data_IF_214781146978
#
_entry.id   IF_214781146978
#
_cell.length_a   1.000
_cell.length_b   1.000
_cell.length_c   1.000
_cell.angle_alpha   90.00
_cell.angle_beta   90.00
_cell.angle_gamma   90.00
#
_symmetry.space_group_name_H-M   'P 1'
#
loop_
_entity.id
_entity.type
_entity.pdbx_description
1 polymer ?
#
# COMPACT_ATOMS: atom_id res chain seq x y z
N UNK A 1 0.49 12.09 1.32
CA UNK A 1 0.34 10.26 1.35
C UNK A 1 0.83 9.32 1.94
N UNK A 2 0.71 8.38 2.82
CA UNK A 2 1.52 7.78 4.51
C UNK A 2 1.07 6.20 3.57
N UNK A 3 2.73 5.34 3.64
CA UNK A 3 2.26 4.17 3.54
C UNK A 3 1.91 3.34 4.91
N UNK A 4 0.86 2.53 5.06
CA UNK A 4 0.71 2.05 5.88
C UNK A 4 1.72 0.50 6.12
N UNK A 5 1.67 0.18 7.85
CA UNK A 5 2.13 -1.09 7.65
C UNK A 5 1.28 -2.27 7.98
N UNK A 6 0.57 -2.33 6.90
CA UNK A 6 -0.50 -3.53 6.77
C UNK A 6 0.10 -4.53 5.03
N UNK A 7 -0.83 -5.30 5.24
CA UNK A 7 -0.81 -5.77 3.62
C UNK A 7 -2.06 -6.20 3.18
N UNK A 8 -2.04 -6.01 1.98
CA UNK A 8 -3.87 -5.87 1.47
C UNK A 8 -3.77 -7.14 0.66
N UNK A 9 -4.83 -8.37 1.39
CA UNK A 9 -5.05 -9.81 0.66
C UNK A 9 -6.73 -9.12 0.46
N UNK A 10 -6.66 -10.30 -0.32
CA UNK A 10 -8.11 -10.30 -0.70
C UNK A 10 -8.43 -12.11 -1.29
N UNK A 11 -9.02 -12.59 -0.64
CA UNK A 11 -9.35 -14.37 -0.68
C UNK A 11 -10.24 -14.61 -1.49
N UNK A 12 -10.93 -13.84 -1.97
CA UNK A 12 -11.84 -14.75 -2.62
C UNK A 12 -11.10 -13.82 -4.57
N UNK A 13 -11.00 -12.50 -4.75
CA UNK A 13 -10.66 -12.01 -5.70
C UNK A 13 -8.96 -11.82 -6.21
N UNK A 14 -7.89 -13.00 -6.26
CA UNK A 14 -6.83 -12.57 -6.99
C UNK A 14 -5.73 -13.78 -7.43
N UNK A 15 -4.55 -13.46 -7.60
CA UNK A 15 -4.25 -13.80 -9.18
C UNK A 15 -3.46 -15.21 -8.22
N UNK A 16 -4.47 -16.53 -8.11
CA UNK A 16 -4.11 -17.25 -7.40
C UNK A 16 -3.29 -17.59 -6.07
N UNK A 17 -3.06 -16.02 -4.95
CA UNK A 17 -2.80 -16.32 -3.85
C UNK A 17 -3.51 -14.83 -3.36
N UNK A 18 -3.96 -14.89 -2.19
CA UNK A 18 -5.12 -13.84 -1.18
C UNK A 18 -4.43 -12.70 -1.48
N UNK A 19 -2.87 -12.80 -1.32
CA UNK A 19 -1.42 -11.54 -1.04
C UNK A 19 -1.25 -11.41 -2.49
N UNK A 20 -2.26 -11.42 -3.51
CA UNK A 20 -2.17 -11.14 -4.93
C UNK A 20 -3.70 -10.69 -5.25
N UNK A 21 -4.22 -9.45 -4.45
CA UNK A 21 -5.28 -8.74 -4.66
C UNK A 21 -5.85 -8.75 -6.24
N UNK A 22 -6.58 -8.92 -7.22
CA UNK A 22 -6.94 -8.39 -8.22
C UNK A 22 -7.41 -7.03 -8.33
N UNK A 23 -6.58 -6.06 -8.56
CA UNK A 23 -7.68 -4.24 -7.91
C UNK A 23 -8.22 -4.52 -9.29
N UNK A 24 -9.35 -3.87 -9.39
CA UNK A 24 -10.49 -3.30 -10.51
C UNK A 24 -11.66 -1.95 -9.77
N UNK A 25 -11.74 -1.77 -8.78
CA UNK A 25 -11.68 -0.23 -8.22
C UNK A 25 -10.59 0.81 -8.53
N UNK A 26 -10.74 1.45 -10.15
CA UNK A 26 -10.61 2.46 -10.43
C UNK A 26 -11.19 3.53 -10.72
N UNK A 27 -10.73 5.03 -10.01
CA UNK A 27 -11.26 6.12 -10.65
C UNK A 27 -10.07 6.93 -12.45
N UNK A 28 -11.28 7.56 -12.65
CA UNK A 28 -11.18 7.71 -13.73
C UNK A 28 -9.71 8.66 -13.87
N UNK A 29 -8.38 7.95 -13.90
CA UNK A 29 -7.56 8.91 -14.48
C UNK A 29 -6.87 8.67 -15.35
N UNK A 30 -5.17 9.85 -16.14
CA UNK A 30 -5.04 9.44 -17.14
C UNK A 30 -4.16 8.20 -16.96
N UNK A 31 -3.07 7.82 -15.75
CA UNK A 31 -2.32 6.98 -15.26
C UNK A 31 -3.38 5.66 -15.15
N UNK A 32 -4.27 5.61 -15.44
CA UNK A 32 -5.63 4.61 -15.25
C UNK A 32 -6.12 4.11 -16.48
N UNK A 33 -5.71 4.69 -17.85
CA UNK A 33 -6.47 4.72 -19.05
C UNK A 33 -6.32 3.73 -19.90
N UNK A 34 -7.51 3.13 -20.27
CA UNK A 34 -7.98 1.64 -20.86
C UNK A 34 -7.04 0.38 -19.73
N UNK A 35 -6.66 0.56 -18.59
CA UNK A 35 -6.71 -0.52 -17.76
C UNK A 35 -7.58 -1.07 -16.93
N UNK A 36 -7.75 -2.14 -16.85
CA UNK A 36 -9.49 -2.94 -16.56
C UNK A 36 -8.75 -3.18 -15.43
N UNK A 37 -7.81 -3.85 -14.79
CA UNK A 37 -7.42 -4.72 -13.96
C UNK A 37 -5.84 -4.82 -13.60
N UNK A 38 -5.35 -4.58 -12.58
CA UNK A 38 -4.32 -4.67 -11.77
C UNK A 38 -3.70 -6.38 -11.18
N UNK A 39 -2.60 -6.97 -10.91
CA UNK A 39 -2.12 -8.11 -10.38
C UNK A 39 -1.54 -7.14 -8.96
N UNK A 40 -1.91 -6.84 -7.89
CA UNK A 40 -1.08 -5.82 -6.94
C UNK A 40 -0.73 -6.64 -5.53
N UNK A 41 0.27 -7.21 -5.95
CA UNK A 41 1.21 -8.30 -5.23
C UNK A 41 1.65 -7.81 -4.20
N UNK A 42 1.96 -8.26 -3.30
CA UNK A 42 2.47 -8.00 -1.94
C UNK A 42 2.50 -6.59 -1.41
N UNK A 43 1.49 -5.26 -1.57
CA UNK A 43 1.36 -4.65 -0.91
C UNK A 43 0.73 -4.02 0.14
N UNK A 44 0.98 -2.45 0.63
CA UNK A 44 0.76 -2.12 1.93
C UNK A 44 -0.57 -1.75 0.80
N UNK A 45 -1.40 -0.79 1.63
CA UNK A 45 -3.03 0.55 1.54
C UNK A 45 -1.74 1.72 1.55
N UNK A 46 -2.36 2.92 1.45
CA UNK A 46 -2.37 4.38 1.37
C UNK A 46 -3.16 5.14 2.08
N UNK A 47 -2.95 6.25 3.29
CA UNK A 47 -3.41 6.85 3.67
C UNK A 47 -3.23 8.73 2.87
N UNK A 48 -4.34 8.99 2.45
CA UNK A 48 -4.20 9.99 1.49
C UNK A 48 -4.33 11.56 2.71
N UNK A 49 -2.97 12.60 2.50
CA UNK A 49 -3.00 13.22 3.06
C UNK A 49 -2.67 14.59 2.29
N UNK A 50 -3.59 16.06 2.07
CA UNK A 50 -3.30 17.17 1.56
C UNK A 50 -4.10 16.85 0.41
N UNK A 51 -3.44 17.66 -1.16
CA UNK A 51 -4.56 17.33 -2.11
C UNK A 51 -4.00 16.20 -3.08
N UNK A 52 -4.52 14.99 -2.73
CA UNK A 52 -3.76 14.05 -3.17
C UNK A 52 -5.56 12.69 -4.05
N UNK A 53 -5.29 12.30 -4.64
CA UNK A 53 -6.52 11.31 -5.30
C UNK A 53 -6.49 9.83 -5.30
N UNK A 54 -7.12 9.44 -4.82
CA UNK A 54 -7.24 7.68 -4.75
C UNK A 54 -7.14 7.18 -6.47
N UNK A 55 -6.22 6.85 -6.84
CA UNK A 55 -7.13 6.02 -8.23
C UNK A 55 -7.02 4.79 -8.58
N UNK A 56 -6.42 4.13 -7.59
CA UNK A 56 -7.17 2.67 -7.42
C UNK A 56 -7.18 2.02 -6.15
N UNK A 57 -8.17 1.53 -5.69
CA UNK A 57 -8.72 1.19 -3.97
C UNK A 57 -8.50 -0.13 -4.37
N UNK A 58 -8.08 -1.04 -3.16
CA UNK A 58 -8.83 -2.23 -2.68
C UNK A 58 -9.96 -2.55 -2.84
N UNK A 59 -10.78 -4.21 -2.86
CA UNK A 59 -11.92 -4.74 -3.23
C UNK A 59 -12.77 -4.34 -2.36
N UNK A 60 -13.76 -4.19 -2.27
CA UNK A 60 -14.58 -4.76 -0.84
C UNK A 60 -14.34 -6.25 -0.24
N UNK A 61 -13.92 -7.12 -0.64
CA UNK A 61 -13.93 -8.54 0.08
C UNK A 61 -12.10 -8.36 0.68
N UNK A 62 -11.71 -7.16 0.11
CA UNK A 62 -10.28 -6.95 0.51
C UNK A 62 -9.94 -6.96 1.75
N UNK A 63 -8.88 -7.01 2.71
CA UNK A 63 -8.49 -7.00 3.96
C UNK A 63 -7.19 -6.20 3.75
N UNK A 64 -7.47 -4.63 4.20
CA UNK A 64 -8.31 -3.86 4.24
C UNK A 64 -9.04 -3.88 3.12
N UNK A 65 -10.58 -3.16 3.74
CA UNK A 65 -11.99 -2.86 2.59
C UNK A 65 -11.56 -1.65 2.23
N UNK A 66 -11.78 -1.42 0.73
CA UNK A 66 -12.33 -0.44 0.27
C UNK A 66 -11.18 0.91 0.19
N UNK A 67 -10.13 0.63 0.26
CA UNK A 67 -8.48 1.67 1.07
C UNK A 67 -7.71 1.60 -0.48
N UNK A 68 -8.00 3.36 -0.03
CA UNK A 68 -6.50 3.43 -1.66
C UNK A 68 -5.25 2.28 -1.40
N UNK A 69 -5.00 1.91 -2.50
CA UNK A 69 -3.51 1.56 -2.87
C UNK A 69 -2.76 2.02 -3.88
N UNK A 70 -3.06 3.07 -4.77
CA UNK A 70 -2.57 4.28 -5.89
C UNK A 70 -2.93 5.18 -5.69
N UNK A 71 -2.00 6.09 -5.33
CA UNK A 71 -2.46 7.49 -5.35
C UNK A 71 -1.81 8.44 -6.13
N UNK A 72 -2.46 9.04 -6.71
CA UNK A 72 -1.50 10.57 -7.51
C UNK A 72 -1.88 11.96 -7.06
N UNK A 73 -0.98 12.63 -7.00
CA UNK A 73 -0.93 14.02 -6.32
C UNK A 73 -0.50 14.99 -7.62
N UNK A 74 -0.69 16.04 -7.51
CA UNK A 74 -0.40 17.05 -8.49
C UNK A 74 -0.19 18.43 -7.84
N UNK A 75 0.81 19.32 -7.38
CA UNK A 75 0.86 20.34 -7.19
C UNK A 75 1.86 21.18 -8.37
N UNK A 76 1.24 22.26 -8.97
CA UNK A 76 1.46 23.12 -9.89
C UNK A 76 2.05 22.05 -11.26
N UNK A 77 3.63 22.22 -11.10
CA UNK A 77 4.27 21.77 -12.51
C UNK A 77 4.49 20.11 -12.06
N UNK A 78 4.62 19.42 -10.67
CA UNK A 78 5.14 18.84 -9.66
C UNK A 78 3.74 17.86 -9.85
N UNK A 79 4.40 16.29 -10.30
CA UNK A 79 3.67 15.21 -10.17
C UNK A 79 4.17 13.95 -9.46
N UNK A 80 3.53 13.48 -8.47
CA UNK A 80 3.97 12.09 -7.49
C UNK A 80 2.63 11.38 -8.14
N UNK A 81 3.56 10.10 -8.12
CA UNK A 81 2.39 8.99 -7.76
C UNK A 81 2.86 8.19 -6.82
N UNK A 82 2.26 7.96 -5.82
CA UNK A 82 2.37 6.90 -4.36
C UNK A 82 1.77 5.18 -4.69
N UNK A 83 2.53 4.43 -4.66
CA UNK A 83 1.68 2.80 -5.17
C UNK A 83 2.53 1.95 -4.50
N UNK A 84 1.48 1.62 -3.43
CA UNK A 84 1.65 0.35 -2.00
C UNK A 84 2.43 -1.00 -2.38
N UNK A 85 2.93 -1.31 -3.61
CA UNK A 85 3.65 -2.59 -4.46
C UNK A 85 4.26 -2.02 -5.37
N UNK A 86 5.93 -2.42 -5.39
CA UNK A 86 6.84 -2.65 -5.74
C UNK A 86 7.09 -3.53 -6.74
N UNK A 87 6.34 -5.01 -6.29
CA UNK A 87 6.40 -5.99 -6.26
C UNK A 87 5.98 -6.19 -7.80
N UNK A 88 4.79 -5.85 -8.28
CA UNK A 88 4.08 -5.42 -9.10
C UNK A 88 4.71 -5.16 -10.76
N UNK A 89 5.67 -4.28 -10.08
CA UNK A 89 7.13 -4.01 -11.38
C UNK A 89 8.17 -4.47 -11.62
N UNK A 90 8.48 -5.98 -10.90
CA UNK A 90 9.48 -6.73 -10.66
C UNK A 90 9.46 -7.62 -11.68
N UNK A 91 10.45 -7.90 -12.60
CA UNK A 91 10.77 -8.68 -13.66
C UNK A 91 11.01 -10.54 -13.28
N UNK A 92 10.16 -11.67 -13.89
CA UNK A 92 10.34 -12.79 -13.88
C UNK A 92 9.98 -13.22 -12.33
N UNK A 93 8.88 -12.70 -11.75
CA UNK A 93 7.68 -12.82 -11.33
C UNK A 93 6.32 -13.28 -11.67
N UNK A 94 5.52 -14.12 -10.38
CA UNK A 94 4.27 -14.42 -11.00
C UNK A 94 3.71 -12.99 -10.49
N UNK A 95 2.51 -12.58 -11.47
CA UNK A 95 1.51 -11.39 -10.89
C UNK A 95 2.99 -10.54 -11.03
N UNK A 96 4.40 -10.14 -11.59
CA UNK A 96 5.53 -8.70 -11.55
C UNK A 96 5.06 -8.09 -13.07
N UNK A 97 6.16 -7.83 -13.38
CA UNK A 97 6.34 -6.99 -14.49
C UNK A 97 5.28 -7.54 -16.00
N UNK A 98 5.60 -8.88 -16.30
CA UNK A 98 5.39 -9.36 -16.89
C UNK A 98 3.53 -9.81 -17.43
N UNK A 99 2.42 -9.26 -16.19
CA UNK A 99 1.29 -9.37 -16.32
C UNK A 99 0.75 -8.39 -17.30
N UNK A 100 -0.24 -8.88 -18.11
CA UNK A 100 -0.65 -8.34 -19.41
C UNK A 100 -1.21 -6.96 -19.18
N UNK A 101 -1.66 -6.24 -18.33
CA UNK A 101 -1.77 -4.71 -18.44
C UNK A 101 -0.69 -3.95 -17.36
N UNK A 102 0.33 -4.57 -16.67
CA UNK A 102 1.23 -3.51 -15.61
C UNK A 102 1.98 -3.17 -16.73
N UNK A 103 2.73 -3.18 -17.97
CA UNK A 103 3.47 -2.55 -18.80
C UNK A 103 2.61 -1.64 -19.75
N UNK A 104 1.58 -1.13 -19.55
CA UNK A 104 0.79 -0.47 -20.06
C UNK A 104 0.86 0.65 -19.14
N UNK A 105 0.14 0.55 -17.70
CA UNK A 105 -0.01 0.95 -16.16
C UNK A 105 1.23 1.29 -15.92
N UNK A 106 2.51 1.11 -16.33
CA UNK A 106 3.70 1.96 -15.94
C UNK A 106 3.68 2.60 -17.03
N UNK A 107 3.86 2.73 -18.00
CA UNK A 107 3.88 3.13 -19.32
C UNK A 107 3.03 5.09 -18.83
N UNK A 108 1.65 4.48 -18.62
CA UNK A 108 0.84 5.53 -18.63
C UNK A 108 1.59 6.49 -17.09
N UNK A 109 1.54 5.47 -15.84
CA UNK A 109 2.66 7.13 -15.18
C UNK A 109 3.99 7.32 -15.44
N UNK A 110 4.38 6.89 -16.41
CA UNK A 110 5.40 7.74 -16.60
C UNK A 110 5.20 9.09 -17.46
N UNK A 111 4.44 8.54 -18.58
CA UNK A 111 3.65 9.62 -19.36
C UNK A 111 2.88 10.75 -18.71
N UNK A 112 2.14 10.49 -17.56
CA UNK A 112 2.08 11.43 -16.31
C UNK A 112 3.14 11.83 -15.85
N UNK A 113 3.88 11.56 -15.55
CA UNK A 113 4.88 12.02 -14.32
C UNK A 113 5.54 13.21 -15.63
N UNK A 114 5.81 12.79 -16.55
CA UNK A 114 6.60 14.16 -17.12
C UNK A 114 5.45 15.22 -17.70
N UNK A 115 5.95 16.57 -17.31
CA UNK A 115 4.94 17.83 -17.59
C UNK A 115 5.23 18.44 -18.53
N UNK A 116 4.44 19.09 -18.76
CA UNK A 116 4.49 19.86 -19.78
C UNK A 116 5.62 20.79 -19.54
N UNK A 117 6.13 21.44 -18.33
CA UNK A 117 7.19 21.82 -18.07
C UNK A 117 8.58 21.54 -18.73
N UNK A 118 8.85 19.85 -18.40
CA UNK A 118 9.71 19.25 -18.80
C UNK A 118 10.21 19.42 -20.58
N UNK A 119 8.61 19.16 -21.28
CA UNK A 119 8.85 18.89 -22.53
C UNK A 119 9.14 21.04 -23.14
N UNK A 120 8.60 21.94 -22.69
CA UNK A 120 9.27 22.98 -22.47
C UNK A 120 10.38 23.27 -22.62
N UNK A 121 11.02 23.01 -21.78
CA UNK A 121 12.83 22.86 -21.42
C UNK A 121 13.71 21.98 -21.98
N UNK A 122 13.25 20.98 -22.86
CA UNK A 122 14.05 19.98 -23.74
C UNK A 122 13.44 20.74 -25.28
N UNK A 123 12.62 21.48 -25.01
CA UNK A 123 12.33 22.47 -26.52
C UNK A 123 13.88 23.24 -26.26
N UNK A 124 13.78 24.59 -25.23
CA UNK A 124 14.58 25.45 -25.00
C UNK A 124 15.62 24.75 -24.69
N UNK A 125 16.46 23.40 -25.07
CA UNK A 125 17.84 22.91 -24.57
C UNK A 125 18.31 23.06 -23.08
N UNK A 126 17.20 23.16 -22.24
CA UNK A 126 17.34 23.83 -20.82
C UNK A 126 17.19 22.27 -20.06
N UNK A 127 17.41 21.31 -20.47
CA UNK A 127 17.26 20.24 -19.28
C UNK A 127 18.55 20.41 -18.52
N UNK A 128 17.90 19.96 -17.48
CA UNK A 128 18.95 19.79 -16.51
C UNK A 128 19.86 18.57 -16.58
N UNK A 129 20.78 18.79 -16.76
CA UNK A 129 21.64 17.67 -16.73
C UNK A 129 21.40 16.51 -15.69
N UNK A 130 21.23 15.53 -16.09
CA UNK A 130 21.74 14.43 -14.75
C UNK A 130 22.99 14.64 -13.69
N UNK A 131 22.61 15.14 -12.49
CA UNK A 131 23.82 15.05 -11.75
C UNK A 131 24.79 13.72 -11.82
N UNK A 132 26.03 13.80 -12.51
CA UNK A 132 26.66 12.85 -13.31
C UNK A 132 27.56 11.97 -11.33
N UNK A 133 27.03 12.66 -10.78
CA UNK A 133 27.66 11.83 -9.30
C UNK A 133 26.49 11.20 -8.69
N UNK A 134 24.89 11.56 -8.92
CA UNK A 134 24.10 10.06 -8.63
C UNK A 134 23.61 9.53 -9.90
N UNK A 135 24.60 9.65 -11.08
CA UNK A 135 24.87 8.24 -11.99
C UNK A 135 25.30 7.38 -11.74
N UNK A 136 26.55 7.82 -11.30
CA UNK A 136 27.75 6.82 -10.47
C UNK A 136 26.73 6.29 -9.48
N UNK A 137 26.71 6.89 -8.35
CA UNK A 137 25.57 5.93 -7.44
C UNK A 137 25.36 5.03 -8.00
N UNK A 138 24.47 5.11 -8.49
CA UNK A 138 23.19 4.68 -9.16
C UNK A 138 23.77 3.21 -10.14
N UNK A 139 25.17 3.31 -10.47
CA UNK A 139 25.91 2.54 -11.61
C UNK A 139 26.13 1.43 -10.80
N UNK A 140 26.92 1.84 -9.47
CA UNK A 140 27.68 0.88 -8.96
C UNK A 140 27.10 0.19 -7.73
N UNK A 141 26.16 0.67 -6.70
CA UNK A 141 24.71 -0.36 -6.83
C UNK A 141 23.89 -1.86 -7.75
N UNK A 142 24.36 -1.00 -9.06
CA UNK A 142 23.64 -2.27 -9.49
C UNK A 142 24.81 -2.75 -9.79
N UNK A 143 26.11 -2.37 -10.53
CA UNK A 143 27.37 -3.48 -11.04
C UNK A 143 27.29 -4.07 -9.58
N UNK A 144 27.30 -3.65 -8.53
CA UNK A 144 28.14 -4.34 -7.18
C UNK A 144 27.11 -6.04 -6.96
N UNK A 145 26.25 -6.06 -7.73
CA UNK A 145 25.03 -7.22 -7.15
C UNK A 145 24.51 -7.53 -6.26
N UNK A 146 24.99 -7.16 -5.35
CA UNK A 146 24.47 -6.48 -3.83
C UNK A 146 23.03 -6.26 -3.74
N UNK A 147 22.27 -7.34 -3.96
CA UNK A 147 20.85 -7.20 -3.27
C UNK A 147 21.03 -6.75 -1.96
N UNK A 148 20.54 -5.87 -1.40
CA UNK A 148 20.44 -4.98 -0.10
C UNK A 148 20.01 -6.76 0.48
N UNK A 149 21.03 -6.72 1.88
CA UNK A 149 20.54 -7.42 3.02
C UNK A 149 19.55 -7.05 3.35
N UNK A 150 18.23 -7.58 3.80
CA UNK A 150 17.64 -6.91 5.23
C UNK A 150 18.36 -6.52 6.20
N UNK A 151 18.85 -5.61 6.48
CA UNK A 151 19.26 -5.25 7.65
C UNK A 151 18.53 -4.10 8.18
N UNK A 152 17.67 -4.28 9.10
CA UNK A 152 16.92 -3.43 9.70
C UNK A 152 17.13 -2.22 10.30
N UNK A 153 18.72 -2.05 10.23
CA UNK A 153 19.09 -0.98 10.69
C UNK A 153 18.36 0.01 10.72
N UNK A 154 17.71 0.70 12.06
CA UNK A 154 17.28 1.92 12.28
C UNK A 154 17.91 2.77 11.65
N UNK A 155 17.13 4.11 11.40
CA UNK A 155 17.81 5.20 10.63
C UNK A 155 18.40 5.72 11.83
N UNK A 156 20.09 6.55 11.67
CA UNK A 156 20.56 7.11 12.65
C UNK A 156 19.85 8.38 13.34
N UNK A 157 19.59 7.78 14.05
CA UNK A 157 19.04 8.80 15.49
C UNK A 157 19.94 10.33 15.36
N UNK A 158 19.56 10.98 14.69
CA UNK A 158 19.76 12.44 14.82
C UNK A 158 19.51 12.76 16.17
N UNK A 159 20.95 13.08 17.28
CA UNK A 159 21.13 13.77 18.47
C UNK A 159 19.64 15.02 18.29
N UNK A 160 18.39 15.53 18.46
CA UNK A 160 17.69 16.60 18.51
C UNK A 160 18.17 17.38 20.09
N UNK A 161 18.69 18.40 19.96
CA UNK A 161 19.58 19.39 21.10
C UNK A 161 17.84 19.47 21.49
N UNK A 162 17.74 19.17 23.21
CA UNK A 162 16.68 19.51 23.90
C UNK A 162 17.31 20.60 24.64
N UNK A 163 17.88 21.73 24.24
CA UNK A 163 17.97 22.82 24.84
C UNK A 163 16.60 23.65 24.45
N UNK A 164 16.11 24.17 25.01
CA UNK A 164 14.82 25.37 24.24
C UNK A 164 15.52 26.47 24.03
N UNK A 165 15.65 26.62 22.84
CA UNK A 165 16.10 27.79 22.18
C UNK A 165 15.67 29.23 22.53
N UNK A 166 16.53 29.96 23.20
CA UNK A 166 16.28 31.09 23.99
C UNK A 166 15.53 32.56 22.89
N UNK A 167 14.92 31.90 21.51
CA UNK A 167 15.08 33.00 21.04
C UNK A 167 13.57 31.88 20.18
N UNK A 168 12.30 31.94 21.17
CA UNK A 168 10.95 31.31 20.65
C UNK A 168 10.57 33.06 20.53
N UNK A 169 10.96 33.18 18.99
CA UNK A 169 10.41 34.56 18.07
C UNK A 169 9.04 34.80 18.16
N UNK A 170 8.64 35.66 18.68
CA UNK A 170 7.13 36.29 18.47
C UNK A 170 6.92 35.82 17.39
N UNK A 171 5.86 35.42 16.75
CA UNK A 171 5.47 35.13 15.10
C UNK A 171 4.35 36.18 15.21
N UNK A 172 4.86 37.11 14.54
CA UNK A 172 3.91 38.62 14.00
C UNK A 172 4.04 37.93 12.43
N UNK A 173 2.96 37.18 12.27
CA UNK A 173 2.36 36.70 11.07
C UNK A 173 1.88 38.33 10.53
N UNK A 174 2.14 39.10 9.61
CA UNK A 174 2.02 40.18 8.85
C UNK A 174 1.93 40.06 7.45
N UNK A 175 0.95 38.74 6.98
CA UNK A 175 1.00 39.25 5.02
C UNK A 175 -0.18 39.68 4.82
N UNK A 176 0.22 40.91 4.05
CA UNK A 176 -0.12 41.80 3.61
C UNK A 176 -0.81 41.31 1.85
N UNK A 177 -2.04 40.78 1.76
CA UNK A 177 -2.58 39.69 0.43
C UNK A 177 -2.97 41.28 -0.36
N UNK A 178 -2.19 41.30 -1.68
CA UNK A 178 -2.53 42.00 -2.72
C UNK A 178 -3.82 40.98 -3.65
N UNK A 179 -4.82 41.51 -3.37
CA UNK A 179 -5.77 40.65 -4.60
C UNK A 179 -6.24 41.67 -5.49
N UNK A 180 -5.89 41.15 -6.93
CA UNK A 180 -5.77 41.67 -7.89
C UNK A 180 -6.77 41.31 -8.91
N UNK A 181 -7.01 40.24 -8.76
CA UNK A 181 -7.91 39.79 -9.63
C UNK A 181 -9.05 38.66 -9.09
N UNK A 182 -10.36 38.42 -9.13
CA UNK A 182 -11.18 37.35 -8.98
C UNK A 182 -10.44 35.78 -8.92
N UNK A 183 -9.37 35.81 -10.09
CA UNK A 183 -8.97 34.36 -9.45
C UNK A 183 -7.45 34.66 -9.02
N UNK A 184 -7.43 35.54 -8.25
CA UNK A 184 -6.02 35.62 -7.02
C UNK A 184 -7.51 35.83 -5.99
N UNK A 185 -8.02 35.94 -5.74
CA UNK A 185 -9.13 35.48 -4.45
C UNK A 185 -9.36 34.36 -4.33
N UNK A 186 -9.53 33.43 -5.05
CA UNK A 186 -10.01 31.78 -5.05
C UNK A 186 -8.06 30.92 -4.79
N UNK A 187 -7.66 31.07 -5.42
CA UNK A 187 -6.47 30.96 -5.33
C UNK A 187 -5.88 31.27 -3.93
N UNK A 188 -5.89 32.58 -3.29
CA UNK A 188 -5.42 32.95 -1.80
C UNK A 188 -6.25 32.09 -1.00
N UNK A 189 -7.89 32.05 -1.35
CA UNK A 189 -8.64 31.17 -0.18
C UNK A 189 -8.61 29.93 -0.05
N UNK A 190 -7.98 29.44 -1.32
CA UNK A 190 -7.50 27.72 -1.44
C UNK A 190 -6.07 27.61 -0.48
N UNK A 191 -5.05 28.53 -0.41
CA UNK A 191 -3.94 28.54 0.58
C UNK A 191 -4.02 28.64 1.90
N UNK A 192 -4.79 29.51 2.12
CA UNK A 192 -5.63 29.84 3.66
C UNK A 192 -6.12 28.49 4.34
N UNK A 193 -6.72 28.05 3.26
CA UNK A 193 -7.44 26.60 4.00
C UNK A 193 -6.27 25.65 3.66
N UNK A 194 -5.26 25.29 2.89
CA UNK A 194 -4.48 24.47 2.93
C UNK A 194 -3.68 24.72 4.46
N UNK A 195 -3.49 26.00 4.79
CA UNK A 195 -2.54 26.72 5.72
C UNK A 195 -3.23 26.09 7.07
N UNK A 196 -4.80 26.26 6.91
CA UNK A 196 -5.38 25.80 8.16
C UNK A 196 -5.57 24.31 8.64
N UNK A 197 -5.87 23.12 7.44
CA UNK A 197 -5.25 22.21 7.34
C UNK A 197 -4.28 21.74 8.21
N UNK A 198 -3.05 22.12 7.71
CA UNK A 198 -1.80 22.37 8.16
C UNK A 198 -1.72 22.48 9.90
N UNK A 199 -1.97 23.60 10.42
CA UNK A 199 -2.68 24.16 11.70
C UNK A 199 -2.76 22.80 12.21
N UNK A 200 -3.99 22.69 11.73
CA UNK A 200 -4.82 21.48 12.54
C UNK A 200 -4.01 20.39 12.32
N UNK A 201 -3.37 19.93 11.61
CA UNK A 201 -2.88 18.72 11.53
C UNK A 201 -1.41 18.99 12.79
N UNK A 202 -1.09 19.77 12.74
CA UNK A 202 -0.09 20.12 13.98
C UNK A 202 -0.79 20.23 15.62
N UNK A 203 -1.62 21.10 15.46
CA UNK A 203 -2.41 20.78 16.99
C UNK A 203 -2.68 19.59 17.19
N UNK A 204 -3.20 18.63 16.61
CA UNK A 204 -3.32 17.13 16.50
C UNK A 204 -2.51 17.08 17.20
N UNK A 205 -0.98 16.83 16.40
CA UNK A 205 -0.52 16.67 16.61
C UNK A 205 0.42 16.96 18.44
N UNK A 206 0.07 17.87 18.56
CA UNK A 206 0.13 18.39 19.71
C UNK A 206 -0.45 17.99 21.01
N UNK A 207 -1.81 17.67 20.36
CA UNK A 207 -2.54 17.20 21.69
C UNK A 207 -2.24 15.76 21.91
N UNK A 208 -1.89 15.02 20.84
CA UNK A 208 -1.42 13.77 20.98
C UNK A 208 -0.13 13.33 21.92
N UNK A 209 0.35 13.97 21.68
CA UNK A 209 1.76 14.24 22.67
C UNK A 209 1.85 14.94 23.75
N UNK A 210 0.79 15.11 24.20
CA UNK A 210 0.24 15.61 25.75
C UNK A 210 -0.54 14.89 26.46
N UNK A 211 -0.89 14.32 25.42
CA UNK A 211 -2.22 12.86 26.21
C UNK A 211 -0.93 11.86 26.20
N UNK A 212 -0.63 11.42 25.64
CA UNK A 212 0.97 10.77 25.35
C UNK A 212 1.80 11.03 26.79
N UNK A 213 1.79 12.22 26.80
CA UNK A 213 3.08 12.59 28.28
C UNK A 213 2.70 11.73 29.74
N UNK A 214 4.07 11.92 30.29
CA UNK A 214 3.92 11.10 31.55
C UNK A 214 2.93 11.98 32.53
N UNK A 215 3.75 13.32 32.35
CA UNK A 215 2.91 13.99 33.72
C UNK A 215 0.99 13.97 33.40
N UNK A 216 0.25 14.11 32.34
CA UNK A 216 -0.89 13.80 31.77
C UNK A 216 -1.71 12.41 32.36
N UNK A 217 -0.79 11.72 31.86
CA UNK A 217 -1.12 10.28 33.04
C UNK A 217 -1.20 9.97 33.97
N UNK A 218 -0.04 11.08 34.85
CA UNK A 218 0.03 10.67 36.13
C UNK A 218 -1.24 11.65 36.65
N UNK A 219 -1.61 12.40 36.00
CA UNK A 219 -2.68 13.11 36.91
C UNK A 219 -4.21 12.76 36.58
N UNK A 220 -4.07 12.02 35.96
CA UNK A 220 -5.58 11.32 35.82
C UNK A 220 -5.08 10.28 36.27
N UNK A 221 -4.52 9.92 37.17
CA UNK A 221 -4.33 8.95 38.02
C UNK A 221 -4.21 9.18 38.95
N UNK A 222 -3.76 10.55 39.71
CA UNK A 222 -4.18 10.91 40.81
C UNK A 222 -5.52 11.93 41.35
N UNK A 223 -6.20 12.11 40.12
CA UNK A 223 -7.70 12.59 39.90
C UNK A 223 -9.09 11.24 40.17
N UNK A 224 -8.09 10.08 39.99
CA UNK A 224 -9.23 9.13 40.72
C UNK A 224 -9.52 8.71 42.08
N UNK A 225 -8.01 9.46 43.25
CA UNK A 225 -8.44 9.14 44.68
C UNK A 225 -9.43 10.47 45.26
N UNK A 226 -10.45 10.70 44.26
CA UNK A 226 -11.20 11.61 44.93
C UNK A 226 -12.18 11.08 45.59
N UNK A 227 -12.74 11.54 46.85
CA UNK A 227 -14.18 11.06 47.79
C UNK A 227 -15.11 11.81 46.35
N UNK A 228 -15.78 10.40 46.34
CA UNK A 228 -17.20 10.50 45.27
C UNK A 228 -18.14 11.22 46.15
N UNK A 229 -18.46 12.38 45.37
CA UNK A 229 -19.29 13.65 45.07
C UNK A 229 -20.94 12.74 45.35
N UNK A 230 -21.80 13.43 46.31
CA UNK A 230 -23.45 12.84 46.41
C UNK A 230 -24.09 13.28 45.08
N UNK A 231 -24.60 11.95 44.77
CA UNK A 231 -25.72 11.96 43.33
C UNK A 231 -26.69 13.21 43.37
N UNK A 232 -26.58 13.94 42.40
CA UNK A 232 -28.12 14.93 42.05
C UNK A 232 -28.72 13.97 41.37
N UNK A 233 -29.69 13.52 42.15
CA UNK A 233 -31.00 13.24 41.13
C UNK A 233 -31.43 14.07 40.18
N UNK A 234 -31.64 13.62 38.96
CA UNK A 234 -32.12 14.51 38.10
C UNK A 234 -33.26 14.40 37.72
N UNK A 235 -34.29 15.32 38.15
CA UNK A 235 -35.74 15.23 37.64
C UNK A 235 -35.77 15.74 36.31
N UNK A 236 -36.28 14.41 35.69
CA UNK A 236 -37.35 14.19 34.38
C UNK A 236 -38.41 15.36 34.45
N UNK A 237 -38.49 16.51 33.44
CA UNK A 237 -39.24 17.85 33.15
C UNK A 237 -39.57 17.62 31.54
N UNK A 238 -40.63 17.10 31.95
CA UNK A 238 -41.93 16.99 30.64
C UNK A 238 -41.40 18.12 29.80
N UNK A 239 -40.95 17.10 28.36
CA UNK A 239 -41.84 17.81 27.08
C UNK A 239 -42.72 17.82 26.28
N UNK A 240 -43.41 18.40 25.82
CA UNK A 240 -44.80 18.62 25.86
C UNK A 240 -44.63 17.83 24.04
N UNK A 241 -46.17 17.42 23.60
CA UNK A 241 -46.79 17.36 22.52
C UNK A 241 -46.61 17.80 21.42
N UNK A 242 -46.34 17.81 20.31
CA UNK A 242 -46.66 18.57 19.34
C UNK A 242 -47.06 17.60 18.30
N UNK A 243 -48.45 17.91 18.35
CA UNK A 243 -48.61 17.12 16.88
C UNK A 243 -48.10 17.39 15.82
N UNK A 244 -47.97 16.32 15.02
CA UNK A 244 -47.14 16.12 13.57
C UNK A 244 -48.17 16.43 12.49
N UNK A 245 -48.51 17.27 11.93
CA UNK A 245 -48.99 17.72 10.57
C UNK A 245 -48.07 16.43 9.59
N UNK A 246 -48.77 16.01 8.94
CA UNK A 246 -48.02 15.55 7.25
C UNK A 246 -47.89 16.66 6.28
N UNK A 247 -46.44 16.48 5.94
CA UNK A 247 -46.49 17.46 4.68
C UNK A 247 -46.55 16.48 3.50
N UNK A 248 -47.64 17.01 2.65
CA UNK A 248 -47.81 16.81 0.99
C UNK A 248 -46.29 16.65 0.11
N UNK A 249 -47.05 15.31 -0.65
CA UNK A 249 -45.87 14.85 -1.95
C UNK A 249 -45.21 15.82 -2.57
N UNK A 250 -44.13 16.08 -2.75
CA UNK A 250 -43.81 16.81 -3.91
C UNK A 250 -43.64 16.01 -5.03
N UNK A 251 -44.80 16.63 -6.58
CA UNK A 251 -44.70 15.68 -7.20
C UNK A 251 -43.69 16.18 -8.13
N UNK A 252 -43.09 14.85 -8.82
CA UNK A 252 -41.66 14.76 -9.35
C UNK A 252 -41.61 14.93 -10.64
N UNK A 253 -41.29 16.29 -11.59
CA UNK A 253 -41.35 16.30 -12.67
C UNK A 253 -39.92 16.11 -13.36
N UNK A 254 -39.81 15.35 -14.68
CA UNK A 254 -39.04 14.48 -14.98
C UNK A 254 -37.85 15.29 -15.74
N UNK A 255 -36.41 15.25 -15.03
CA UNK A 255 -34.62 15.95 -15.23
C UNK A 255 -35.20 16.30 -16.85
N UNK A 256 -34.62 17.21 -17.38
CA UNK A 256 -34.47 17.37 -18.90
C UNK A 256 -32.95 15.98 -19.31
N UNK A 257 -32.84 15.76 -20.27
CA UNK A 257 -31.62 14.82 -20.73
C UNK A 257 -30.93 15.65 -21.40
N UNK A 258 -29.21 15.13 -20.86
CA UNK A 258 -28.30 15.69 -20.58
C UNK A 258 -27.74 15.65 -22.49
N UNK A 259 -27.14 17.14 -22.70
CA UNK A 259 -26.94 17.06 -24.30
C UNK A 259 -25.92 15.89 -24.81
N UNK A 260 -26.34 15.23 -25.59
CA UNK A 260 -24.88 14.17 -26.41
C UNK A 260 -23.83 14.90 -26.95
N UNK A 261 -22.72 15.22 -26.45
CA UNK A 261 -21.53 15.60 -26.45
C UNK A 261 -21.55 14.15 -28.06
N UNK A 262 -21.07 14.85 -28.98
CA UNK A 262 -20.26 14.32 -30.51
C UNK A 262 -19.09 14.17 -29.95
N UNK A 263 -18.32 13.72 -29.43
CA UNK A 263 -16.82 13.02 -29.56
C UNK A 263 -16.32 13.43 -30.85
N UNK A 264 -15.80 14.49 -30.81
CA UNK A 264 -14.55 14.69 -32.57
C UNK A 264 -13.82 13.64 -32.49
N UNK A 265 -13.47 13.20 -33.64
CA UNK A 265 -12.59 12.10 -33.87
C UNK A 265 -10.64 12.34 -33.14
N UNK A 266 -10.28 11.70 -32.84
CA UNK A 266 -8.83 11.94 -32.60
C UNK A 266 -7.67 12.69 -33.81
N UNK A 267 -6.91 12.93 -33.72
CA UNK A 267 -6.11 13.59 -34.97
C UNK A 267 -5.06 12.32 -35.20
N UNK A 268 -5.32 12.07 -36.48
CA UNK A 268 -4.31 11.10 -37.05
C UNK A 268 -3.26 11.61 -37.24
N UNK A 269 -2.12 10.70 -36.78
CA UNK A 269 -0.66 10.49 -36.83
C UNK A 269 0.01 11.21 -38.22
N UNK A 270 0.70 12.03 -37.75
CA UNK A 270 1.60 12.38 -39.44
C UNK A 270 2.07 11.58 -40.22
N UNK A 271 1.68 11.29 -41.64
CA UNK A 271 2.61 10.15 -42.38
C UNK A 271 3.68 9.90 -42.41
N UNK A 272 4.49 9.20 -41.58
CA UNK A 272 5.84 9.07 -41.66
C UNK A 272 6.46 7.61 -40.97
N UNK A 273 5.77 7.15 -39.86
CA UNK A 273 6.48 5.95 -38.80
C UNK A 273 6.35 4.38 -39.59
N UNK A 274 7.47 3.76 -39.80
CA UNK A 274 7.60 2.80 -40.54
C UNK A 274 6.71 1.33 -39.93
N UNK A 275 5.82 0.88 -40.91
CA UNK A 275 5.14 0.02 -41.19
C UNK A 275 5.82 -1.44 -40.78
N UNK A 276 5.96 -2.07 -39.09
CA UNK A 276 5.95 -3.59 -38.97
C UNK A 276 5.52 -4.34 -39.59
N UNK A 277 5.85 -5.37 -40.32
CA UNK A 277 4.84 -6.50 -40.82
C UNK A 277 5.18 -7.59 -39.92
N UNK A 278 4.00 -8.10 -39.43
CA UNK A 278 3.94 -9.38 -38.79
C UNK A 278 4.60 -10.29 -39.87
N UNK A 279 5.66 -11.28 -39.40
CA UNK A 279 6.13 -12.15 -39.83
C UNK A 279 5.45 -13.69 -39.16
N UNK A 280 5.06 -14.15 -40.05
CA UNK A 280 3.69 -15.50 -40.04
C UNK A 280 4.66 -16.96 -39.24
N UNK A 281 4.48 -16.90 -37.75
CA UNK A 281 5.66 -18.37 -37.22
C UNK A 281 4.44 -19.65 -38.21
N UNK A 282 5.26 -20.42 -39.19
CA UNK A 282 4.65 -20.74 -39.27
C UNK A 282 4.83 -22.58 -38.44
N UNK A 283 3.83 -23.36 -38.14
CA UNK A 283 4.13 -24.58 -37.11
C UNK A 283 4.58 -26.12 -37.98
N UNK A 284 5.55 -26.40 -37.08
CA UNK A 284 6.51 -27.42 -37.68
C UNK A 284 5.60 -28.64 -36.54
N UNK A 285 4.78 -29.97 -36.87
CA UNK A 285 4.29 -30.74 -36.11
C UNK A 285 5.02 -31.62 -37.05
N UNK A 286 5.99 -32.72 -36.23
CA UNK A 286 5.99 -33.96 -36.44
C UNK A 286 7.05 -34.99 -36.19
N UNK A 287 6.81 -35.91 -34.82
CA UNK A 287 7.67 -37.30 -35.07
C UNK A 287 8.89 -37.22 -34.13
N UNK A 288 8.94 -38.09 -33.22
CA UNK A 288 8.79 -39.45 -32.30
C UNK A 288 10.38 -40.03 -32.24
N UNK A 289 9.59 -40.81 -30.83
CA UNK A 289 10.88 -41.86 -30.67
C UNK A 289 12.50 -42.00 -30.40
N UNK A 290 12.20 -42.93 -28.78
CA UNK A 290 13.31 -43.65 -28.60
C UNK A 290 14.08 -42.80 -27.32
N UNK A 291 14.15 -43.16 -26.08
CA UNK A 291 15.04 -43.17 -24.86
C UNK A 291 15.81 -44.23 -25.16
N UNK A 292 17.17 -44.27 -24.75
CA UNK A 292 18.12 -45.01 -24.02
C UNK A 292 18.59 -44.81 -22.86
N UNK A 293 18.07 -45.67 -21.81
CA UNK A 293 18.63 -46.09 -20.57
C UNK A 293 20.49 -46.20 -20.84
N UNK A 294 20.88 -45.18 -19.87
CA UNK A 294 21.99 -45.47 -19.66
C UNK A 294 22.31 -45.22 -17.93
N UNK A 295 22.81 -46.26 -17.50
CA UNK A 295 23.05 -47.03 -16.30
C UNK A 295 24.33 -46.35 -16.34
N UNK A 296 24.59 -45.15 -15.26
CA UNK A 296 26.37 -44.59 -14.96
C UNK A 296 26.14 -44.69 -13.16
N UNK A 297 27.73 -45.70 -13.01
CA UNK A 297 27.89 -46.26 -11.67
C UNK A 297 28.65 -44.93 -10.91
N UNK A 298 28.36 -44.46 -9.84
CA UNK A 298 28.94 -43.72 -9.39
C UNK A 298 30.61 -43.24 -8.91
N UNK A 299 31.01 -41.94 -10.11
CA UNK A 299 31.97 -41.22 -9.68
C UNK A 299 32.28 -40.74 -8.46
N UNK A 300 33.01 -40.79 -7.50
CA UNK A 300 33.27 -39.75 -5.70
C UNK A 300 34.21 -38.55 -6.34
N UNK A 301 32.98 -37.36 -6.52
CA UNK A 301 33.96 -36.28 -6.85
C UNK A 301 34.03 -35.89 -5.24
N UNK A 302 35.00 -35.28 -4.35
CA UNK A 302 35.43 -34.58 -3.44
C UNK A 302 34.96 -32.97 -3.71
N UNK A 303 33.42 -32.70 -3.57
CA UNK A 303 33.11 -31.27 -3.70
C UNK A 303 33.49 -30.94 -2.13
N UNK A 304 34.66 -29.60 -2.13
CA UNK A 304 34.56 -28.84 -0.66
C UNK A 304 33.16 -28.36 -1.15
N UNK A 305 32.27 -28.75 0.10
CA UNK A 305 31.06 -28.09 0.48
C UNK A 305 31.71 -26.56 0.61
N UNK A 306 30.56 -25.78 0.06
CA UNK A 306 30.82 -24.12 0.48
C UNK A 306 30.67 -24.50 2.00
N UNK A 307 31.33 -23.35 3.09
CA UNK A 307 31.40 -23.57 4.49
C UNK A 307 29.41 -22.85 4.75
N UNK A 308 28.60 -23.86 5.38
CA UNK A 308 27.07 -23.14 5.60
C UNK A 308 27.34 -21.75 6.19
N UNK A 309 26.88 -20.68 6.14
CA UNK A 309 26.63 -19.66 7.06
C UNK A 309 26.49 -19.64 8.26
N UNK A 310 27.09 -19.51 9.37
CA UNK A 310 27.01 -19.82 10.59
C UNK A 310 26.31 -19.09 11.13
N UNK A 311 24.50 -19.75 10.99
CA UNK A 311 23.57 -19.22 12.04
C UNK A 311 23.56 -18.91 12.70
N UNK A 312 23.57 -17.57 13.30
CA UNK A 312 24.08 -17.13 14.76
C UNK A 312 22.44 -17.53 15.85
N UNK A 313 23.09 -17.56 17.03
CA UNK A 313 21.97 -18.32 17.93
C UNK A 313 20.63 -17.06 18.32
N UNK A 314 20.97 -15.79 18.02
CA UNK A 314 20.00 -14.83 18.37
C UNK A 314 18.68 -15.23 17.19
N UNK A 315 19.35 -15.38 15.97
CA UNK A 315 18.45 -15.36 14.69
C UNK A 315 17.75 -16.62 14.79
N UNK A 316 18.05 -17.66 15.22
CA UNK A 316 17.16 -19.17 16.25
C UNK A 316 16.65 -18.86 16.91
N UNK A 317 16.32 -18.31 17.45
CA UNK A 317 15.90 -17.39 18.90
C UNK A 317 14.33 -17.08 18.26
N UNK A 318 14.74 -15.63 17.42
CA UNK A 318 14.10 -15.12 16.76
C UNK A 318 12.85 -15.61 15.74
N UNK A 319 13.08 -16.64 14.92
CA UNK A 319 12.59 -17.62 14.06
C UNK A 319 12.02 -18.30 15.33
N UNK A 320 12.80 -19.07 16.03
CA UNK A 320 11.99 -19.74 17.06
C UNK A 320 10.29 -19.02 17.52
N UNK A 321 10.78 -17.75 18.04
CA UNK A 321 9.25 -17.22 18.62
C UNK A 321 8.31 -16.69 17.54
N UNK A 322 8.97 -16.49 16.16
CA UNK A 322 8.25 -16.08 15.23
C UNK A 322 7.14 -17.19 14.50
N UNK A 323 7.77 -18.65 15.23
CA UNK A 323 7.03 -19.92 14.73
C UNK A 323 6.00 -20.32 15.28
N UNK A 324 6.59 -20.07 17.29
CA UNK A 324 5.22 -20.31 18.06
C UNK A 324 4.67 -19.12 17.73
N UNK A 325 4.20 -17.95 17.36
CA UNK A 325 3.43 -17.08 16.66
C UNK A 325 2.50 -17.88 16.06
N UNK A 326 2.82 -17.94 14.88
CA UNK A 326 2.47 -18.78 13.44
C UNK A 326 1.54 -20.15 14.28
N UNK A 327 1.83 -20.74 15.06
CA UNK A 327 1.40 -22.09 15.42
C UNK A 327 0.02 -21.36 16.57
N UNK A 328 -0.10 -20.64 17.19
CA UNK A 328 -1.13 -20.35 18.00
C UNK A 328 -1.64 -19.33 16.91
N UNK A 329 -1.29 -18.45 15.89
CA UNK A 329 -2.64 -18.38 14.77
C UNK A 329 -3.46 -19.43 14.00
N UNK A 330 -2.18 -20.12 14.05
CA UNK A 330 -3.15 -21.67 13.33
C UNK A 330 -3.95 -21.99 14.09
N UNK A 331 -3.79 -22.32 15.38
CA UNK A 331 -4.88 -22.77 16.54
C UNK A 331 -6.10 -21.79 16.66
N UNK A 332 -5.76 -21.01 16.56
CA UNK A 332 -7.09 -19.63 16.72
C UNK A 332 -7.65 -19.74 15.51
N UNK A 333 -7.54 -20.08 14.12
CA UNK A 333 -7.76 -20.01 13.19
C UNK A 333 -8.88 -21.29 13.11
N UNK A 334 -8.34 -22.72 13.48
CA UNK A 334 -8.70 -23.46 13.50
C UNK A 334 -10.34 -23.61 14.68
N UNK A 335 -9.90 -23.54 15.89
CA UNK A 335 -11.48 -22.76 16.87
C UNK A 335 -12.33 -22.16 15.89
N UNK A 336 -12.03 -21.32 15.19
CA UNK A 336 -12.97 -19.79 14.97
C UNK A 336 -13.65 -21.18 13.59
N UNK A 337 -12.76 -21.53 12.78
CA UNK A 337 -13.78 -22.30 11.54
C UNK A 337 -14.41 -23.31 12.04
N UNK A 338 -13.90 -24.62 13.74
CA UNK A 338 -15.22 -25.37 14.28
C UNK A 338 -16.09 -24.17 14.91
N UNK A 339 -15.78 -23.43 15.03
CA UNK A 339 -17.18 -22.68 15.67
C UNK A 339 -18.22 -22.04 14.43
N UNK A 340 -17.52 -21.50 12.90
CA UNK A 340 -18.53 -21.28 12.29
C UNK A 340 -19.11 -22.35 11.95
N UNK A 341 -18.41 -23.65 11.53
CA UNK A 341 -19.23 -24.99 10.88
C UNK A 341 -20.46 -25.25 12.13
N UNK A 342 -20.10 -25.70 13.36
CA UNK A 342 -20.92 -25.56 14.67
C UNK A 342 -22.78 -24.60 14.63
N UNK A 343 -22.23 -23.27 14.35
CA UNK A 343 -23.21 -22.37 13.83
C UNK A 343 -23.31 -22.68 12.57
N UNK A 344 -23.18 -23.42 11.66
CA UNK A 344 -23.99 -23.82 10.01
C UNK A 344 -23.25 -23.03 9.49
N UNK A 345 -22.36 -21.70 9.33
CA UNK A 345 -22.10 -20.89 8.68
C UNK A 345 -21.46 -21.61 7.46
N UNK A 346 -20.71 -22.84 7.38
CA UNK A 346 -19.92 -23.41 6.33
C UNK A 346 -20.25 -24.60 6.31
N UNK A 347 -20.27 -25.12 4.69
CA UNK A 347 -20.67 -26.40 4.98
C UNK A 347 -19.49 -27.89 5.13
N UNK A 348 -19.83 -28.97 5.44
CA UNK A 348 -19.24 -29.70 5.95
C UNK A 348 -17.69 -30.09 5.31
N UNK A 349 -18.29 -29.86 3.69
CA UNK A 349 -17.00 -30.21 2.38
C UNK A 349 -15.82 -29.30 2.41
N UNK A 350 -16.54 -28.27 2.63
CA UNK A 350 -16.00 -26.77 3.20
C UNK A 350 -14.99 -26.92 4.15
N UNK A 351 -15.34 -27.18 5.41
CA UNK A 351 -15.16 -27.11 6.22
C UNK A 351 -14.11 -27.90 6.50
N UNK A 352 -14.17 -29.48 6.26
CA UNK A 352 -13.19 -30.45 5.94
C UNK A 352 -11.89 -30.35 5.31
N UNK A 353 -12.03 -29.86 4.37
CA UNK A 353 -11.23 -29.27 3.47
C UNK A 353 -10.39 -27.70 4.03
N UNK A 354 -11.01 -26.86 4.85
CA UNK A 354 -9.97 -26.27 5.38
C UNK A 354 -9.15 -26.38 6.63
N UNK A 355 -9.89 -27.57 7.54
CA UNK A 355 -9.38 -28.15 8.53
C UNK A 355 -7.93 -29.43 7.73
N UNK A 356 -8.20 -30.09 6.88
CA UNK A 356 -7.37 -30.90 6.60
C UNK A 356 -5.85 -29.76 5.99
N UNK A 357 -5.96 -28.39 5.32
CA UNK A 357 -5.33 -27.62 5.25
C UNK A 357 -3.97 -26.92 6.40
N UNK A 358 -5.44 -26.45 7.27
CA UNK A 358 -4.57 -25.91 8.72
C UNK A 358 -4.13 -27.15 9.49
N UNK A 359 -4.13 -28.36 9.08
CA UNK A 359 -3.73 -29.60 10.49
C UNK A 359 -2.01 -29.76 9.58
N UNK A 360 -2.01 -29.41 8.07
CA UNK A 360 -0.75 -29.76 7.11
C UNK A 360 -0.13 -28.62 7.77
N UNK A 361 -0.71 -27.33 7.58
CA UNK A 361 0.43 -26.13 8.02
C UNK A 361 0.74 -26.31 9.59
N UNK A 362 0.03 -27.00 10.24
CA UNK A 362 0.30 -27.03 11.71
C UNK A 362 1.06 -27.81 12.07
N UNK A 363 1.59 -29.40 11.34
CA UNK A 363 2.02 -30.03 10.98
C UNK A 363 3.85 -29.62 10.72
N UNK A 364 3.87 -28.55 9.47
CA UNK A 364 4.89 -28.26 8.95
C UNK A 364 5.49 -27.12 10.38
N UNK A 365 4.92 -26.20 10.36
CA UNK A 365 5.29 -25.17 11.80
C UNK A 365 6.03 -25.77 12.96
N UNK A 366 5.14 -26.90 13.52
CA UNK A 366 5.99 -27.56 14.45
C UNK A 366 6.59 -28.52 14.39
N UNK A 367 7.39 -29.44 12.97
CA UNK A 367 8.49 -29.69 12.34
C UNK A 367 9.64 -28.77 12.35
N UNK A 368 9.54 -27.42 11.98
CA UNK A 368 10.37 -26.69 11.93
C UNK A 368 10.87 -26.22 13.27
N UNK A 369 9.85 -25.72 14.45
CA UNK A 369 10.02 -25.51 15.55
C UNK A 369 10.75 -26.81 16.10
N UNK A 370 10.59 -28.22 15.72
CA UNK A 370 11.31 -29.30 16.27
C UNK A 370 12.92 -29.31 15.91
N UNK A 371 13.15 -28.62 14.32
CA UNK A 371 14.17 -28.67 13.53
C UNK A 371 15.31 -27.33 14.43
N UNK A 372 14.72 -26.05 14.78
CA UNK A 372 15.49 -25.06 15.12
C UNK A 372 15.68 -25.18 16.97
N UNK A 373 14.98 -25.88 17.49
CA UNK A 373 14.96 -26.17 18.96
C UNK A 373 16.38 -27.56 18.84
N UNK A 374 16.54 -28.42 17.92
CA UNK A 374 17.81 -29.09 17.64
C UNK A 374 18.90 -28.77 17.08
N UNK A 375 18.66 -27.43 16.33
CA UNK A 375 20.27 -26.49 15.87
C UNK A 375 20.18 -26.25 17.44
N UNK A 376 19.55 -25.12 18.19
CA UNK A 376 19.56 -24.41 19.60
C UNK A 376 20.59 -25.35 20.56
N UNK A 377 20.04 -26.38 21.07
CA UNK A 377 21.11 -27.55 21.23
C UNK A 377 22.45 -27.63 21.57
N UNK A 378 22.77 -27.73 19.53
CA UNK A 378 24.39 -27.78 19.46
C UNK A 378 24.95 -26.51 19.69
N UNK A 379 24.04 -25.63 20.34
CA UNK A 379 24.70 -23.83 20.95
C UNK A 379 25.32 -24.10 22.31
N UNK A 380 24.30 -25.41 23.06
CA UNK A 380 24.80 -25.50 24.24
C UNK A 380 26.23 -26.03 24.49
#
# INVERSE_FOLDING_TARGET
>A
MIFENDQVIDEEHNCGMGNIPNIKDFVMHPITAGITEICFRAGCSLTLVGNVIAVASSGENAQPFSVPVIVAAQNDEGRVVGIGSYEMFRDRIASGFGESQHAKFTSNIFNWLVSEKRYQMRAQNKVPIPNIAGAVFAQQEFAANTTPQNDSGSPPVGTLSTEPSANAAKYEVNTMININTKSDLGIELTNILIEFETLKGRLEAVIRAVMQSKEVIQMGLDARAMPTLPSYESTSDTSTEIPRSAPATPTLTPLPEPPRSKFSDLPIPPPGAPTITPQTLQETSALVDTIPEQEVAPKKSSKKTPAEPTENKEDLLTEMETIRSQIISIQDLKTFSEKKFKAGKIDATAFKKQEASLETDLKRAQFRLSEIEGKLKHFK
#
